data_IF_125225937393
#
_entry.id   IF_125225937393
#
_cell.length_a   1.000
_cell.length_b   1.000
_cell.length_c   1.000
_cell.angle_alpha   90.00
_cell.angle_beta   90.00
_cell.angle_gamma   90.00
#
_symmetry.space_group_name_H-M   'P 1'
#
loop_
_entity.id
_entity.type
_entity.pdbx_description
1 polymer ?
#
# COMPACT_ATOMS: atom_id res chain seq x y z
N UNK A 1 52.55 72.33 0.16
CA UNK A 1 51.55 71.59 -0.56
C UNK A 1 51.50 70.81 0.10
N UNK A 2 49.96 70.02 0.53
CA UNK A 2 49.95 68.67 0.86
C UNK A 2 48.85 68.17 -0.10
N UNK A 3 49.37 67.30 -0.55
CA UNK A 3 48.53 66.33 -1.31
C UNK A 3 47.30 65.26 -0.70
N UNK A 4 46.19 65.58 -0.43
CA UNK A 4 45.45 65.03 0.52
C UNK A 4 44.93 64.15 -0.65
N UNK A 5 45.35 62.66 -0.33
CA UNK A 5 45.06 61.25 -0.58
C UNK A 5 43.27 60.65 -0.46
N UNK A 6 42.89 60.72 -1.70
CA UNK A 6 41.47 59.88 -1.81
C UNK A 6 41.08 58.63 -1.44
N UNK A 7 41.03 57.81 -0.41
CA UNK A 7 40.87 56.65 -1.00
C UNK A 7 39.15 56.28 -1.10
N UNK A 8 39.19 55.48 -2.18
CA UNK A 8 37.58 55.04 -2.82
C UNK A 8 37.58 54.08 -1.95
N UNK A 9 36.44 54.19 -1.23
CA UNK A 9 35.54 52.42 -0.85
C UNK A 9 34.82 51.88 -1.49
N UNK A 10 35.74 50.52 -1.73
CA UNK A 10 34.94 49.38 -2.71
C UNK A 10 34.14 49.09 -2.39
N UNK A 11 32.49 49.19 -2.12
CA UNK A 11 31.56 48.58 -1.40
C UNK A 11 31.30 47.50 -2.39
N UNK A 12 31.61 45.94 -1.41
CA UNK A 12 31.73 44.74 -1.85
C UNK A 12 30.02 44.61 -1.54
N UNK A 13 28.87 44.86 -2.57
CA UNK A 13 27.51 44.43 -2.44
C UNK A 13 27.55 42.67 -2.52
N UNK A 14 27.09 42.60 -1.16
CA UNK A 14 27.08 40.69 -0.48
C UNK A 14 25.34 40.80 -0.99
N UNK A 15 25.32 40.14 -1.95
CA UNK A 15 24.10 39.34 -2.42
C UNK A 15 23.80 38.01 -1.61
N UNK A 16 22.58 38.12 -0.71
CA UNK A 16 21.68 36.86 0.02
C UNK A 16 20.72 36.39 -0.69
N UNK A 17 21.15 35.75 -1.90
CA UNK A 17 19.73 34.92 -2.23
C UNK A 17 19.22 33.98 -0.61
N UNK A 18 17.76 34.54 -0.46
CA UNK A 18 17.07 33.97 0.14
C UNK A 18 16.56 32.29 -0.60
N UNK A 19 17.43 31.48 -0.22
CA UNK A 19 16.21 30.16 -0.25
C UNK A 19 15.52 30.09 0.99
N UNK A 20 14.50 29.87 0.03
CA UNK A 20 13.60 29.57 1.23
C UNK A 20 13.38 27.84 1.57
N UNK A 21 13.39 27.62 2.22
CA UNK A 21 13.33 26.15 2.55
C UNK A 21 12.23 26.13 3.07
N UNK A 22 10.75 25.35 2.02
CA UNK A 22 9.88 25.35 2.85
C UNK A 22 10.12 24.04 3.24
N UNK A 23 9.57 24.14 4.58
CA UNK A 23 8.94 22.94 5.48
C UNK A 23 7.71 22.59 4.39
N UNK A 24 8.54 21.50 4.43
CA UNK A 24 6.88 20.85 3.52
C UNK A 24 6.00 19.90 4.44
N UNK A 25 5.06 20.56 4.53
CA UNK A 25 4.15 19.71 5.77
C UNK A 25 3.48 18.75 5.18
N UNK A 26 3.22 17.75 6.61
CA UNK A 26 2.28 16.62 6.86
C UNK A 26 1.04 17.10 6.09
N UNK A 27 0.62 16.39 5.35
CA UNK A 27 -1.16 16.34 4.86
C UNK A 27 -1.70 16.20 5.44
N UNK A 28 -2.85 16.45 6.20
CA UNK A 28 -3.69 15.98 7.01
C UNK A 28 -4.53 14.86 6.63
N UNK A 29 -5.35 15.28 5.47
CA UNK A 29 -6.36 13.90 5.17
C UNK A 29 -5.52 14.30 3.34
N UNK A 30 -6.32 13.46 2.78
CA UNK A 30 -6.11 12.98 1.40
C UNK A 30 -7.58 12.83 1.56
N UNK A 31 -8.62 13.43 -0.03
CA UNK A 31 -9.99 13.16 -0.06
C UNK A 31 -10.91 12.71 -1.24
N UNK A 32 -10.54 11.50 -0.88
CA UNK A 32 -10.80 10.63 -2.39
C UNK A 32 -12.23 10.69 -2.97
N UNK A 33 -12.43 11.07 -4.23
CA UNK A 33 -14.19 11.36 -4.33
C UNK A 33 -14.15 11.54 -5.84
N UNK A 34 -14.72 11.37 -6.58
CA UNK A 34 -15.79 11.40 -7.97
C UNK A 34 -14.91 10.91 -8.66
N UNK A 35 -14.16 9.53 -8.64
CA UNK A 35 -13.51 9.26 -9.78
C UNK A 35 -13.61 8.81 -10.61
N UNK A 36 -13.12 8.89 -11.52
CA UNK A 36 -13.39 8.45 -12.88
C UNK A 36 -12.35 8.10 -13.51
N UNK A 37 -12.37 7.25 -15.09
CA UNK A 37 -11.56 6.05 -15.73
C UNK A 37 -11.59 7.13 -17.29
N UNK A 38 -9.67 7.37 -16.54
CA UNK A 38 -9.03 8.27 -17.57
C UNK A 38 -9.39 7.23 -19.11
N UNK A 39 -9.89 8.38 -20.17
CA UNK A 39 -10.43 8.62 -21.12
C UNK A 39 -8.59 8.24 -22.66
N UNK A 40 -9.64 7.89 -23.49
CA UNK A 40 -8.41 8.11 -25.07
C UNK A 40 -8.15 6.92 -25.41
N UNK A 41 -7.49 7.05 -26.23
CA UNK A 41 -6.95 5.73 -27.78
C UNK A 41 -6.22 4.77 -26.77
N UNK A 42 -4.98 5.30 -25.94
CA UNK A 42 -4.40 4.20 -24.87
C UNK A 42 -5.44 3.99 -23.77
N UNK A 43 -5.97 4.04 -23.50
CA UNK A 43 -7.33 3.93 -22.02
C UNK A 43 -7.48 2.80 -22.00
N UNK A 44 -7.36 2.04 -21.19
CA UNK A 44 -8.09 0.50 -20.62
C UNK A 44 -9.54 0.61 -20.10
N UNK A 45 -10.25 -0.16 -20.69
CA UNK A 45 -11.76 -0.44 -19.71
C UNK A 45 -11.58 -0.39 -18.61
N UNK A 46 -12.80 -0.11 -17.87
CA UNK A 46 -12.96 -0.12 -16.80
C UNK A 46 -12.93 -1.56 -15.63
N UNK A 47 -11.66 -1.76 -14.83
CA UNK A 47 -11.74 -3.20 -14.15
C UNK A 47 -10.70 -3.61 -14.51
N UNK A 48 -9.97 -3.38 -16.19
CA UNK A 48 -9.47 -3.88 -16.57
C UNK A 48 -7.47 -4.15 -16.12
N UNK A 49 -6.38 -4.83 -16.19
CA UNK A 49 -5.66 -4.40 -15.47
C UNK A 49 -4.73 -3.38 -16.85
N UNK A 50 -3.97 -2.34 -16.13
CA UNK A 50 -3.66 -0.65 -16.88
C UNK A 50 -4.96 -0.19 -17.06
N UNK A 51 -5.56 -0.31 -16.23
CA UNK A 51 -6.69 0.97 -16.12
C UNK A 51 -6.60 1.84 -15.08
N UNK A 52 -6.86 3.46 -15.65
CA UNK A 52 -6.45 4.27 -14.66
C UNK A 52 -7.74 4.91 -14.28
N UNK A 53 -7.78 5.52 -13.30
CA UNK A 53 -8.76 6.22 -12.39
C UNK A 53 -7.97 7.89 -11.80
N UNK A 54 -9.26 8.54 -12.20
CA UNK A 54 -8.15 9.51 -11.56
C UNK A 54 -9.42 9.81 -10.34
N UNK A 55 -8.91 10.45 -9.19
CA UNK A 55 -9.38 10.94 -8.13
C UNK A 55 -8.93 12.71 -8.41
N UNK A 56 -9.94 13.89 -8.58
CA UNK A 56 -9.50 15.07 -8.97
C UNK A 56 -9.21 15.37 -7.42
N UNK A 57 -8.38 16.60 -7.21
CA UNK A 57 -8.53 18.00 -5.96
C UNK A 57 -8.35 16.78 -4.51
N UNK A 58 -7.42 15.53 -4.93
CA UNK A 58 -7.36 14.75 -3.83
C UNK A 58 -6.85 15.94 -2.25
N UNK A 59 -5.98 16.65 -2.66
CA UNK A 59 -5.57 17.76 -1.84
C UNK A 59 -5.73 18.84 -2.77
N UNK A 60 -5.31 19.96 -2.10
CA UNK A 60 -4.95 21.40 -3.32
C UNK A 60 -3.95 20.96 -4.11
N UNK A 61 -4.64 21.25 -5.65
CA UNK A 61 -3.83 21.55 -6.82
C UNK A 61 -3.06 19.81 -7.25
N UNK A 62 -3.93 18.92 -6.51
CA UNK A 62 -3.05 17.79 -6.73
C UNK A 62 -4.23 16.70 -6.73
N UNK A 63 -3.77 15.54 -8.05
CA UNK A 63 -4.97 14.60 -7.74
C UNK A 63 -3.82 13.23 -7.66
N UNK A 64 -5.14 12.24 -7.45
CA UNK A 64 -4.45 10.97 -7.14
C UNK A 64 -4.52 10.26 -8.50
N UNK A 65 -3.61 9.15 -9.00
CA UNK A 65 -3.95 8.64 -10.20
C UNK A 65 -4.45 6.93 -10.00
N UNK A 66 -4.83 6.13 -9.96
CA UNK A 66 -5.01 4.80 -9.22
C UNK A 66 -4.98 4.01 -10.30
N UNK A 67 -3.81 2.92 -10.73
CA UNK A 67 -3.61 2.63 -11.77
C UNK A 67 -3.92 0.71 -11.12
N UNK A 68 -4.42 0.46 -11.61
CA UNK A 68 -4.65 -1.66 -11.43
C UNK A 68 -3.35 -1.79 -12.27
N UNK A 69 -2.42 -2.50 -11.51
CA UNK A 69 -1.00 -2.77 -12.11
C UNK A 69 -1.62 -4.21 -12.34
N UNK A 70 -2.38 -5.21 -11.58
CA UNK A 70 -2.79 -6.64 -11.85
C UNK A 70 -3.62 -7.16 -11.12
N UNK A 71 -3.66 -8.46 -11.06
CA UNK A 71 -4.15 -9.14 -9.93
C UNK A 71 -4.01 -10.92 -10.13
N UNK A 72 -4.33 -11.57 -8.74
CA UNK A 72 -4.05 -12.63 -9.10
C UNK A 72 -4.24 -14.13 -9.89
N UNK A 73 -5.40 -13.71 -10.50
CA UNK A 73 -6.33 -14.55 -11.09
C UNK A 73 -6.92 -13.52 -12.25
N UNK A 74 -7.31 -14.31 -13.50
CA UNK A 74 -8.29 -13.85 -14.11
C UNK A 74 -9.89 -14.13 -13.52
N UNK A 75 -9.98 -14.53 -12.77
CA UNK A 75 -11.31 -14.76 -11.93
C UNK A 75 -11.30 -13.61 -10.84
N UNK A 76 -10.65 -12.63 -10.43
CA UNK A 76 -10.65 -11.40 -9.95
C UNK A 76 -11.28 -10.32 -10.17
N UNK A 77 -12.09 -9.53 -9.73
CA UNK A 77 -12.38 -8.28 -10.91
C UNK A 77 -13.08 -7.27 -10.04
N UNK A 78 -12.70 -5.89 -10.22
CA UNK A 78 -12.95 -4.85 -10.04
C UNK A 78 -14.80 -4.37 -10.08
N UNK A 79 -15.67 -4.96 -8.92
CA UNK A 79 -16.98 -4.58 -9.09
C UNK A 79 -17.24 -2.97 -8.92
N UNK A 80 -16.52 -2.22 -8.01
CA UNK A 80 -16.85 -0.79 -8.30
C UNK A 80 -15.00 -0.10 -7.90
N UNK A 81 -14.80 0.77 -8.66
CA UNK A 81 -13.25 1.78 -8.19
C UNK A 81 -13.39 2.27 -6.79
N UNK A 82 -14.79 2.85 -6.43
CA UNK A 82 -14.85 3.71 -5.28
C UNK A 82 -16.53 3.38 -5.23
N UNK A 83 -16.97 3.08 -3.94
CA UNK A 83 -18.07 3.25 -3.34
C UNK A 83 -18.50 4.31 -2.67
N UNK A 84 -19.36 5.27 -3.30
CA UNK A 84 -19.62 6.52 -2.88
C UNK A 84 -20.45 6.52 -1.65
N UNK A 85 -19.97 7.70 -1.21
CA UNK A 85 -20.81 7.57 0.27
C UNK A 85 -21.84 8.66 0.14
N UNK A 86 -22.67 8.82 0.70
CA UNK A 86 -23.80 9.67 1.32
C UNK A 86 -24.22 10.96 0.55
N UNK A 87 -23.00 11.93 0.69
CA UNK A 87 -22.53 13.04 0.57
C UNK A 87 -22.17 12.79 -1.20
N UNK A 88 -21.70 11.76 -1.83
CA UNK A 88 -21.60 12.10 -2.67
C UNK A 88 -22.36 11.56 -3.81
N UNK A 89 -23.35 10.08 -3.46
CA UNK A 89 -24.61 9.42 -3.87
C UNK A 89 -25.56 9.63 -2.88
N UNK A 90 -26.37 10.65 -3.04
CA UNK A 90 -27.75 10.82 -1.80
C UNK A 90 -28.47 9.68 -2.40
N UNK A 91 -28.84 8.64 -3.00
CA UNK A 91 -29.83 7.93 -3.35
C UNK A 91 -29.08 6.43 -2.99
N UNK A 92 -27.92 6.07 -3.52
CA UNK A 92 -27.56 5.26 -3.43
C UNK A 92 -26.14 4.50 -2.41
N UNK A 93 -25.92 5.50 -1.98
CA UNK A 93 -24.19 5.96 -1.35
C UNK A 93 -24.44 4.98 0.03
N UNK A 94 -23.40 4.11 0.02
CA UNK A 94 -22.81 3.62 1.17
C UNK A 94 -22.03 3.44 1.26
N UNK A 95 -20.82 3.86 1.32
CA UNK A 95 -19.47 4.16 1.97
C UNK A 95 -19.57 5.49 2.51
N UNK A 96 -17.96 5.79 2.69
CA UNK A 96 -17.78 7.01 3.66
C UNK A 96 -16.92 8.02 2.69
N UNK A 97 -17.78 9.34 2.51
CA UNK A 97 -17.73 10.22 1.46
C UNK A 97 -16.11 10.68 1.22
N UNK A 98 -15.13 10.50 2.36
CA UNK A 98 -13.77 11.23 1.93
C UNK A 98 -13.10 9.80 1.71
N UNK A 99 -13.16 8.46 1.56
CA UNK A 99 -12.38 7.23 1.79
C UNK A 99 -12.28 6.72 -0.11
N UNK A 100 -11.44 6.31 -0.14
CA UNK A 100 -11.24 5.43 -1.64
C UNK A 100 -11.50 4.05 -1.10
N UNK A 101 -13.02 3.50 -1.70
CA UNK A 101 -13.49 2.47 -1.16
C UNK A 101 -13.59 1.07 -2.45
N UNK A 102 -12.65 0.52 -3.05
CA UNK A 102 -12.72 -0.16 -4.16
C UNK A 102 -13.55 -1.89 -3.30
N UNK A 103 -14.22 -1.92 -4.30
CA UNK A 103 -14.52 -3.29 -4.10
C UNK A 103 -14.21 -4.37 -4.94
N UNK A 104 -13.78 -5.35 -4.76
CA UNK A 104 -13.16 -6.42 -5.08
C UNK A 104 -13.97 -7.49 -4.94
N UNK A 105 -13.86 -8.69 -6.42
CA UNK A 105 -14.86 -9.91 -5.94
C UNK A 105 -13.43 -10.94 -6.91
N UNK A 106 -14.30 -12.52 -6.12
CA UNK A 106 -13.75 -13.11 -6.77
C UNK A 106 -14.86 -14.18 -7.45
N UNK A 107 -14.69 -14.42 -8.70
CA UNK A 107 -15.72 -15.33 -9.33
C UNK A 107 -17.00 -15.34 -9.15
N UNK A 108 -17.15 -14.07 -9.33
CA UNK A 108 -18.56 -13.75 -9.28
C UNK A 108 -19.35 -13.65 -8.39
N UNK A 109 -18.23 -13.17 -6.94
CA UNK A 109 -18.64 -13.22 -5.50
C UNK A 109 -18.70 -14.54 -5.29
N UNK A 110 -17.83 -15.64 -5.51
CA UNK A 110 -17.80 -16.89 -4.56
C UNK A 110 -16.42 -17.92 -5.13
N UNK A 111 -15.79 -17.60 -3.64
CA UNK A 111 -14.26 -18.25 -3.47
C UNK A 111 -14.55 -19.57 -2.96
N UNK A 112 -13.69 -20.64 -3.68
CA UNK A 112 -13.37 -21.94 -3.19
C UNK A 112 -12.24 -21.81 -1.73
N UNK A 113 -12.86 -23.06 -0.88
CA UNK A 113 -11.87 -23.37 0.41
C UNK A 113 -10.22 -22.88 -0.11
N UNK A 114 -9.55 -22.33 0.60
CA UNK A 114 -8.25 -22.32 0.48
C UNK A 114 -7.53 -21.61 -0.63
N UNK A 115 -8.68 -20.14 -0.97
CA UNK A 115 -8.63 -19.80 -2.21
C UNK A 115 -7.63 -18.36 -1.80
N UNK A 116 -6.64 -17.90 -1.92
CA UNK A 116 -6.24 -16.70 -2.08
C UNK A 116 -6.65 -15.36 -3.23
N UNK A 117 -7.15 -14.22 -3.28
CA UNK A 117 -7.23 -13.69 -4.36
C UNK A 117 -7.10 -12.01 -4.02
N UNK A 118 -6.10 -11.03 -4.20
CA UNK A 118 -6.13 -10.04 -4.88
C UNK A 118 -5.67 -9.28 -6.31
N UNK A 119 -5.95 -7.62 -5.96
CA UNK A 119 -6.26 -6.83 -7.09
C UNK A 119 -4.85 -6.42 -6.27
N UNK A 120 -3.42 -5.75 -7.79
CA UNK A 120 -2.68 -4.91 -6.78
C UNK A 120 -2.72 -3.50 -7.80
N UNK A 121 -2.54 -2.41 -6.88
CA UNK A 121 -2.93 -0.60 -7.65
C UNK A 121 -1.85 0.03 -7.01
N UNK A 122 -1.53 0.38 -7.76
CA UNK A 122 -0.44 1.74 -7.60
C UNK A 122 -1.15 2.92 -7.45
N UNK A 123 -1.33 4.07 -6.64
CA UNK A 123 -1.26 4.86 -6.31
C UNK A 123 -0.51 6.18 -6.67
N UNK A 124 -0.79 7.32 -7.75
CA UNK A 124 0.50 8.19 -7.65
C UNK A 124 -0.51 9.65 -7.51
N UNK A 125 0.82 10.47 -7.14
CA UNK A 125 0.01 11.84 -6.95
C UNK A 125 0.82 12.59 -8.49
N UNK A 126 -0.40 13.84 -8.82
CA UNK A 126 0.05 14.37 -10.19
C UNK A 126 -0.23 15.98 -9.79
N UNK A 127 0.11 16.26 -10.36
CA UNK A 127 -0.57 18.05 -10.44
C UNK A 127 -1.50 17.93 -11.44
N UNK A 128 -2.56 18.78 -10.77
CA UNK A 128 -3.86 18.81 -11.02
C UNK A 128 -4.66 18.97 -12.47
N UNK A 129 -3.38 19.67 -12.98
CA UNK A 129 -3.72 20.37 -14.40
C UNK A 129 -2.83 19.96 -15.13
N UNK A 130 -1.67 18.96 -14.76
CA UNK A 130 -0.55 18.45 -15.92
C UNK A 130 -0.57 17.05 -15.25
N UNK A 131 -1.63 15.96 -15.68
CA UNK A 131 -1.07 14.54 -14.95
C UNK A 131 0.11 13.69 -15.38
N UNK A 132 0.86 14.42 -16.17
CA UNK A 132 2.03 13.83 -16.65
C UNK A 132 3.39 14.25 -15.39
N UNK A 133 2.97 15.09 -14.59
CA UNK A 133 3.99 16.11 -13.74
C UNK A 133 3.34 15.52 -12.58
N UNK A 134 4.53 14.53 -11.54
CA UNK A 134 4.49 13.62 -10.25
C UNK A 134 4.64 15.13 -9.56
N UNK A 135 3.86 14.83 -8.45
CA UNK A 135 4.15 15.62 -7.28
C UNK A 135 4.33 14.35 -6.08
N UNK A 136 5.27 14.85 -5.38
CA UNK A 136 5.75 14.25 -4.13
C UNK A 136 5.00 14.83 -2.78
N UNK A 137 4.56 14.28 -2.11
CA UNK A 137 3.57 14.75 -0.85
C UNK A 137 4.89 13.85 0.02
N UNK A 138 4.73 14.77 0.98
CA UNK A 138 5.99 14.75 2.31
C UNK A 138 5.57 13.90 3.23
N UNK A 139 4.60 13.89 3.11
CA UNK A 139 4.23 12.67 4.42
C UNK A 139 2.48 12.65 4.01
N UNK A 140 1.98 11.78 4.21
CA UNK A 140 0.66 11.14 4.67
C UNK A 140 -0.20 9.81 5.43
N UNK A 141 -1.20 9.58 5.39
CA UNK A 141 -1.66 8.52 6.41
C UNK A 141 -2.75 7.83 5.73
N UNK A 142 -2.02 6.50 5.61
CA UNK A 142 -3.78 5.71 4.93
C UNK A 142 -4.06 4.52 5.97
N UNK A 143 -5.21 4.85 6.26
CA UNK A 143 -5.92 3.64 7.43
C UNK A 143 -6.76 2.87 6.69
N UNK A 144 -6.42 1.40 6.55
CA UNK A 144 -7.47 0.71 6.12
C UNK A 144 -8.57 0.71 7.77
N UNK A 145 -9.82 0.14 7.52
CA UNK A 145 -11.09 0.60 7.63
C UNK A 145 -12.05 -1.13 7.63
N UNK A 146 -12.07 -1.44 9.20
CA UNK A 146 -13.17 -2.57 8.61
C UNK A 146 -12.54 -3.66 8.04
N UNK A 147 -10.74 -4.13 7.94
CA UNK A 147 -10.10 -5.31 7.24
C UNK A 147 -10.41 -6.82 8.07
N UNK A 148 -11.66 -7.51 7.59
CA UNK A 148 -12.95 -8.02 8.44
C UNK A 148 -13.07 -9.08 7.53
N UNK A 149 -13.90 -10.11 8.17
CA UNK A 149 -14.38 -11.33 7.70
C UNK A 149 -15.60 -11.47 6.91
N UNK A 150 -16.08 -12.47 6.50
CA UNK A 150 -17.39 -12.76 6.20
C UNK A 150 -18.59 -13.77 7.10
N UNK A 151 -18.17 -13.66 8.63
CA UNK A 151 -18.44 -14.19 10.07
C UNK A 151 -17.82 -15.34 10.14
N UNK A 152 -17.64 -16.63 8.80
CA UNK A 152 -17.60 -17.61 8.63
C UNK A 152 -16.29 -18.00 8.28
N UNK A 153 -15.50 -18.14 7.27
CA UNK A 153 -14.45 -18.95 6.49
C UNK A 153 -13.72 -17.33 5.55
N UNK A 154 -13.83 -16.52 5.33
CA UNK A 154 -13.52 -16.07 4.53
C UNK A 154 -12.60 -14.76 5.79
N UNK A 155 -11.46 -13.79 5.72
CA UNK A 155 -10.89 -13.07 5.88
C UNK A 155 -10.37 -11.98 5.24
N UNK A 156 -10.33 -10.52 5.01
CA UNK A 156 -9.77 -9.55 4.08
C UNK A 156 -8.52 -9.58 4.47
N UNK A 157 -7.52 -9.10 3.44
CA UNK A 157 -6.18 -8.42 3.98
C UNK A 157 -6.36 -7.13 2.91
N UNK A 158 -5.30 -6.13 3.62
CA UNK A 158 -4.92 -5.04 2.87
C UNK A 158 -3.35 -5.55 2.88
N UNK A 159 -1.99 -5.07 2.11
CA UNK A 159 -0.79 -5.02 1.67
C UNK A 159 -0.46 -3.62 1.67
N UNK A 160 0.14 -3.14 2.22
CA UNK A 160 1.27 -1.98 1.91
C UNK A 160 2.54 -2.08 1.64
N UNK A 161 2.82 -1.31 1.13
CA UNK A 161 4.32 -1.58 0.28
C UNK A 161 5.36 -0.01 0.12
N UNK A 162 6.47 -0.55 1.00
CA UNK A 162 7.56 0.78 1.14
C UNK A 162 6.51 1.54 2.43
N UNK A 163 5.95 1.71 2.71
CA UNK A 163 5.07 2.14 4.05
C UNK A 163 6.64 2.39 5.59
N UNK A 164 6.38 3.95 6.05
CA UNK A 164 7.80 4.26 6.80
C UNK A 164 7.63 3.70 8.02
N UNK A 165 5.77 3.44 8.26
CA UNK A 165 5.69 2.74 9.65
C UNK A 165 4.22 2.16 10.07
N UNK A 166 3.63 1.52 10.73
CA UNK A 166 2.75 1.52 10.60
C UNK A 166 1.98 1.37 12.02
N UNK A 167 0.27 1.79 12.73
CA UNK A 167 -0.21 1.93 14.13
C UNK A 167 -1.44 1.16 13.86
N UNK A 168 -1.44 0.03 14.59
CA UNK A 168 -2.18 -0.72 15.54
C UNK A 168 -3.09 -0.87 16.95
N UNK A 169 -3.90 -0.95 17.11
CA UNK A 169 -4.67 -1.18 18.07
C UNK A 169 -3.52 -2.30 19.29
N UNK A 170 -3.48 -1.66 20.63
CA UNK A 170 -2.75 -3.13 20.91
C UNK A 170 -3.23 -4.65 21.32
N UNK A 171 -4.46 -4.28 21.82
CA UNK A 171 -5.57 -5.54 21.40
C UNK A 171 -6.55 -5.55 20.16
N UNK A 172 -5.41 -5.75 19.24
CA UNK A 172 -5.86 -5.45 17.81
C UNK A 172 -6.75 -7.55 17.39
N UNK A 173 -7.82 -7.64 16.12
CA UNK A 173 -7.75 -8.53 15.68
C UNK A 173 -6.84 -9.20 14.61
N UNK A 174 -6.20 -8.16 14.03
CA UNK A 174 -4.88 -7.82 12.78
C UNK A 174 -3.88 -8.58 12.84
N UNK A 175 -3.67 -9.62 12.16
CA UNK A 175 -2.46 -9.96 12.63
C UNK A 175 -1.25 -9.51 11.24
N UNK A 176 -0.04 -8.73 11.25
CA UNK A 176 0.78 -8.34 10.39
C UNK A 176 1.69 -9.56 9.91
N UNK A 177 1.87 -9.40 8.53
CA UNK A 177 2.57 -10.55 8.41
C UNK A 177 3.40 -9.35 7.71
N UNK A 178 4.75 -9.83 7.38
CA UNK A 178 6.02 -9.41 6.41
C UNK A 178 5.75 -9.88 5.09
N UNK A 179 6.12 -8.97 4.43
CA UNK A 179 5.88 -9.97 2.66
C UNK A 179 6.80 -8.99 1.42
N UNK A 180 7.35 -9.72 0.72
CA UNK A 180 8.12 -8.56 0.11
C UNK A 180 7.37 -9.49 -1.26
N UNK A 181 8.28 -7.95 -2.25
CA UNK A 181 7.51 -7.94 -3.94
C UNK A 181 5.90 -7.38 -4.23
N UNK A 182 5.46 -6.45 -4.97
CA UNK A 182 4.90 -5.99 -5.81
C UNK A 182 5.09 -6.34 -7.18
N UNK A 183 3.83 -6.15 -8.22
CA UNK A 183 4.33 -6.70 -9.38
C UNK A 183 5.26 -5.12 -10.12
N UNK A 184 5.58 -4.71 -9.04
CA UNK A 184 5.83 -3.28 -9.84
C UNK A 184 7.12 -3.47 -9.39
N UNK A 185 7.79 -3.96 -8.01
CA UNK A 185 9.09 -4.26 -7.87
C UNK A 185 8.93 -5.47 -6.83
N UNK A 186 9.62 -6.36 -7.24
CA UNK A 186 10.16 -7.61 -6.53
C UNK A 186 11.29 -7.63 -5.59
N UNK A 187 11.38 -6.43 -5.16
CA UNK A 187 12.48 -6.51 -3.79
C UNK A 187 11.61 -5.25 -2.71
N UNK A 188 10.09 -5.00 -3.33
CA UNK A 188 8.95 -4.08 -2.62
C UNK A 188 9.35 -4.60 -1.00
N UNK A 189 9.52 -4.10 0.08
CA UNK A 189 9.07 -4.46 1.59
C UNK A 189 7.56 -4.14 1.74
N UNK A 190 6.91 -4.83 2.56
CA UNK A 190 5.49 -4.46 2.59
C UNK A 190 5.17 -5.19 3.89
N UNK A 191 3.70 -4.82 4.44
CA UNK A 191 3.49 -5.76 4.84
C UNK A 191 1.86 -5.82 4.63
N UNK A 192 1.61 -7.17 4.63
CA UNK A 192 -0.13 -7.67 4.93
C UNK A 192 -0.70 -7.77 5.98
N UNK A 193 -1.78 -6.94 6.07
CA UNK A 193 -2.86 -6.63 7.52
C UNK A 193 -4.06 -7.72 7.60
N UNK A 194 -3.97 -9.31 7.82
CA UNK A 194 -4.27 -10.12 7.66
C UNK A 194 -5.93 -10.27 9.13
N UNK A 195 -7.12 -9.69 8.23
CA UNK A 195 -8.31 -9.29 9.03
C UNK A 195 -8.79 -10.98 9.74
N UNK A 196 -9.42 -10.48 10.76
CA UNK A 196 -10.00 -11.86 11.37
C UNK A 196 -11.14 -12.66 10.38
N UNK A 197 -11.70 -13.57 10.27
CA UNK A 197 -13.24 -14.10 9.65
C UNK A 197 -14.18 -13.41 10.57
N UNK A 198 -14.26 -12.86 11.96
CA UNK A 198 -15.54 -12.23 12.30
C UNK A 198 -15.64 -11.37 11.29
N UNK A 199 -17.00 -10.65 11.13
CA UNK A 199 -17.74 -9.80 10.32
C UNK A 199 -18.12 -8.99 11.71
N UNK A 200 -17.89 -7.67 10.72
CA UNK A 200 -18.11 -6.54 11.84
C UNK A 200 -19.47 -5.58 10.68
N UNK A 201 -20.28 -5.70 11.14
CA UNK A 201 -20.80 -4.78 10.26
C UNK A 201 -20.72 -3.10 9.83
N UNK A 202 -20.42 -3.19 8.71
CA UNK A 202 -20.39 -1.94 7.98
C UNK A 202 -18.98 -1.48 8.47
N UNK A 203 -18.68 -0.42 7.38
CA UNK A 203 -17.45 -0.05 7.60
C UNK A 203 -17.48 0.92 8.56
N UNK A 204 -16.45 1.11 9.62
CA UNK A 204 -17.07 2.26 11.07
C UNK A 204 -15.82 2.70 11.00
N UNK A 205 -15.24 3.91 11.39
CA UNK A 205 -14.08 4.65 12.18
C UNK A 205 -13.79 4.63 13.42
N UNK A 206 -14.62 3.67 14.56
CA UNK A 206 -14.42 3.54 15.68
C UNK A 206 -13.97 1.84 16.28
N UNK A 207 -14.41 0.92 15.15
CA UNK A 207 -13.73 -0.39 15.80
C UNK A 207 -11.95 -0.10 15.44
N UNK A 208 -11.48 -0.06 16.32
CA UNK A 208 -9.85 0.26 16.31
C UNK A 208 -8.83 -1.12 16.10
N UNK A 209 -10.09 -2.43 16.50
CA UNK A 209 -9.50 -3.42 16.28
C UNK A 209 -9.63 -4.17 14.89
N UNK A 210 -9.95 -3.66 14.04
CA UNK A 210 -10.00 -3.94 12.54
C UNK A 210 -9.33 -2.82 11.88
N UNK A 211 -8.69 -1.70 12.14
CA UNK A 211 -8.24 -0.83 11.52
C UNK A 211 -6.58 -0.73 11.97
N UNK A 212 -5.83 -0.37 10.46
CA UNK A 212 -4.16 -0.08 10.56
C UNK A 212 -4.35 1.20 10.04
N UNK A 213 -3.30 1.92 10.57
CA UNK A 213 -3.00 3.30 9.82
C UNK A 213 -1.58 3.15 9.50
N UNK A 214 -1.16 3.44 8.20
CA UNK A 214 0.32 3.35 7.90
C UNK A 214 0.43 5.06 7.68
N UNK A 215 1.89 5.15 7.39
CA UNK A 215 2.39 6.16 6.89
C UNK A 215 3.35 6.17 6.44
N UNK A 216 3.23 6.93 4.91
CA UNK A 216 4.29 7.34 3.78
C UNK A 216 5.06 9.06 4.42
N UNK A 217 6.26 8.90 3.81
CA UNK A 217 6.66 10.18 3.63
C UNK A 217 7.65 10.67 2.65
N UNK A 218 7.84 11.37 2.08
CA UNK A 218 8.58 12.26 0.72
C UNK A 218 8.28 10.83 -0.43
N UNK A 219 7.26 10.86 -0.68
CA UNK A 219 6.73 9.31 -1.66
C UNK A 219 6.06 10.51 -3.21
N UNK A 220 6.16 10.16 -4.24
CA UNK A 220 5.37 10.06 -5.40
C UNK A 220 4.03 9.62 -5.84
N UNK A 221 3.98 8.24 -4.79
CA UNK A 221 3.28 7.26 -5.06
C UNK A 221 3.50 6.13 -4.09
N UNK A 222 2.58 5.23 -4.08
CA UNK A 222 2.46 3.96 -3.25
C UNK A 222 1.97 3.07 -4.00
N UNK A 223 2.39 1.60 -3.16
CA UNK A 223 1.60 0.29 -3.73
C UNK A 223 0.57 -0.15 -2.73
N UNK A 224 -0.64 -0.33 -3.14
CA UNK A 224 -1.51 -1.04 -2.09
C UNK A 224 -2.22 -2.51 -2.79
N UNK A 225 -1.97 -4.09 -2.16
CA UNK A 225 -2.48 -5.04 -2.83
C UNK A 225 -3.94 -5.07 -1.72
N UNK A 226 -4.90 -5.46 -2.24
CA UNK A 226 -6.61 -5.50 -1.55
C UNK A 226 -6.87 -6.48 -2.15
N UNK A 227 -7.39 -7.90 -1.19
CA UNK A 227 -7.77 -8.51 -1.00
C UNK A 227 -8.43 -9.77 -0.22
N UNK A 228 -9.03 -10.85 -0.48
CA UNK A 228 -9.14 -11.68 0.77
C UNK A 228 -9.05 -13.06 0.70
N UNK A 229 -8.88 -13.82 1.56
CA UNK A 229 -8.78 -15.28 1.38
C UNK A 229 -9.67 -16.05 1.93
N UNK A 230 -9.65 -17.43 1.98
CA UNK A 230 -10.33 -18.59 2.57
C UNK A 230 -9.55 -19.56 3.23
N UNK A 231 -10.53 -19.90 4.57
CA UNK A 231 -9.75 -21.16 4.90
C UNK A 231 -10.26 -22.41 4.55
N UNK A 232 -10.35 -23.00 5.27
CA UNK A 232 -10.70 -25.06 5.33
C UNK A 232 -12.24 -24.80 4.22
N UNK A 233 -13.11 -23.74 4.22
CA UNK A 233 -14.33 -23.51 3.81
C UNK A 233 -14.47 -22.54 2.69
N UNK A 234 -15.34 -22.81 1.70
CA UNK A 234 -15.57 -21.62 0.51
C UNK A 234 -16.43 -20.38 1.14
N UNK A 235 -16.42 -19.40 0.22
CA UNK A 235 -17.54 -18.50 0.47
C UNK A 235 -18.27 -17.98 -0.20
N UNK A 236 -19.39 -17.65 -0.57
CA UNK A 236 -20.32 -16.61 -1.07
C UNK A 236 -20.35 -15.49 -1.29
N UNK A 237 -19.25 -15.00 -0.34
CA UNK A 237 -18.86 -13.43 -0.29
C UNK A 237 -17.66 -12.95 -0.52
N UNK A 238 -17.72 -13.54 -1.88
CA UNK A 238 -16.22 -12.94 -1.85
C UNK A 238 -16.13 -11.93 -2.75
N UNK A 239 -17.26 -10.84 -2.95
CA UNK A 239 -17.40 -9.67 -2.94
C UNK A 239 -17.13 -8.72 -1.98
N UNK A 240 -15.99 -8.16 -2.32
CA UNK A 240 -15.66 -7.62 -0.47
C UNK A 240 -15.41 -6.26 -0.75
N UNK A 241 -16.01 -5.11 0.10
CA UNK A 241 -16.15 -3.81 0.14
C UNK A 241 -14.37 -3.24 1.14
N UNK A 242 -13.81 -2.98 0.72
CA UNK A 242 -12.46 -2.33 1.20
C UNK A 242 -12.45 -0.81 1.64
N UNK A 243 -11.92 -0.09 2.46
CA UNK A 243 -11.97 1.39 2.77
C UNK A 243 -10.69 1.85 3.11
N UNK A 244 -9.92 2.46 2.39
CA UNK A 244 -8.85 2.81 2.54
C UNK A 244 -9.21 5.10 2.72
N UNK A 245 -8.77 5.03 3.75
CA UNK A 245 -9.32 6.60 4.26
C UNK A 245 -7.93 7.21 4.50
N UNK A 246 -7.57 7.97 4.01
CA UNK A 246 -6.47 8.54 3.86
C UNK A 246 -6.16 10.11 4.93
N UNK A 247 -6.27 9.73 6.14
CA UNK A 247 -6.11 10.38 7.53
C UNK A 247 -5.33 9.40 9.03
N UNK A 248 -5.37 10.11 9.70
CA UNK A 248 -5.14 9.10 10.81
C UNK A 248 -6.34 9.44 11.91
N UNK A 249 -6.28 8.09 12.37
CA UNK A 249 -7.17 8.05 13.70
C UNK A 249 -6.70 7.66 14.70
N UNK A 250 -7.75 7.81 15.98
CA UNK A 250 -7.12 7.80 17.09
C UNK A 250 -7.24 6.13 17.45
N UNK A 251 -6.87 5.46 17.83
CA UNK A 251 -6.77 4.18 18.54
C UNK A 251 -6.52 4.40 20.03
N UNK A 252 -6.94 3.97 20.94
CA UNK A 252 -7.01 3.45 22.32
C UNK A 252 -5.72 3.31 23.54
N UNK A 253 -5.02 2.26 22.74
CA UNK A 253 -3.72 2.06 22.79
C UNK A 253 -2.96 2.03 21.83
N UNK A 254 -2.06 2.83 21.03
CA UNK A 254 -1.48 2.33 19.89
C UNK A 254 -0.27 1.94 20.00
N UNK A 255 -0.06 1.04 18.98
CA UNK A 255 1.26 0.43 18.94
C UNK A 255 2.11 0.39 17.49
N UNK A 256 2.62 1.59 17.87
CA UNK A 256 3.56 1.99 16.28
C UNK A 256 4.75 0.98 16.14
N UNK A 257 4.76 0.68 14.67
CA UNK A 257 5.80 -0.38 14.39
C UNK A 257 6.58 0.40 12.89
N UNK A 258 8.17 0.49 13.37
CA UNK A 258 9.14 0.54 12.59
C UNK A 258 9.27 -0.15 11.59
N UNK A 259 9.36 -0.14 9.83
CA UNK A 259 10.24 -1.32 9.32
C UNK A 259 10.89 -1.43 9.60
N UNK A 260 10.96 -2.94 9.70
CA UNK A 260 12.65 -3.39 10.34
C UNK A 260 13.19 -3.41 8.65
N UNK A 261 14.09 -2.55 8.42
CA UNK A 261 15.27 -2.35 8.09
C UNK A 261 15.82 -3.65 8.20
N UNK A 262 15.89 -4.91 7.13
CA UNK A 262 17.08 -5.97 7.34
C UNK A 262 18.43 -5.36 7.08
N UNK A 263 18.99 -4.58 8.24
CA UNK A 263 20.71 -4.61 7.92
C UNK A 263 21.09 -6.42 7.78
N UNK A 264 21.50 -6.05 6.78
CA UNK A 264 21.85 -7.61 6.18
C UNK A 264 23.14 -7.29 6.86
N UNK A 265 23.52 -8.04 8.17
CA UNK A 265 24.49 -8.50 8.92
C UNK A 265 25.65 -9.36 8.24
N UNK A 266 26.45 -7.92 7.34
CA UNK A 266 27.29 -8.50 6.37
C UNK A 266 28.78 -9.24 7.58
N UNK A 267 28.30 -10.70 8.08
CA UNK A 267 29.52 -10.97 9.11
C UNK A 267 30.57 -10.95 8.25
N UNK A 268 31.55 -9.81 9.28
CA UNK A 268 33.10 -9.89 8.74
C UNK A 268 33.47 -10.94 8.67
N UNK A 269 33.86 -11.85 7.86
CA UNK A 269 34.67 -13.02 7.20
C UNK A 269 35.85 -12.69 8.41
N UNK A 270 35.71 -13.45 9.71
CA UNK A 270 37.16 -13.48 10.55
C UNK A 270 37.13 -14.82 11.47
N UNK A 271 37.56 -16.25 11.08
CA UNK A 271 37.65 -16.73 11.86
C UNK A 271 37.97 -16.74 13.30
N UNK A 272 37.58 -17.29 14.27
CA UNK A 272 37.54 -18.09 15.38
C UNK A 272 37.39 -16.84 16.35
N UNK A 273 36.12 -16.88 17.50
CA UNK A 273 36.55 -16.69 18.88
C UNK A 273 35.17 -15.72 19.09
N UNK A 274 33.76 -15.40 19.14
CA UNK A 274 33.20 -14.75 19.75
C UNK A 274 31.90 -15.92 20.23
N UNK A 275 31.65 -16.52 21.24
CA UNK A 275 30.44 -16.76 22.26
C UNK A 275 30.20 -15.66 23.01
N UNK A 276 28.63 -15.96 22.67
CA UNK A 276 27.86 -15.43 23.71
C UNK A 276 27.07 -13.66 23.66
N UNK A 277 25.83 -13.99 23.82
CA UNK A 277 24.63 -13.04 24.20
C UNK A 277 24.32 -12.01 23.04
N UNK A 278 23.12 -12.56 22.73
CA UNK A 278 21.68 -12.12 22.71
C UNK A 278 20.57 -13.18 22.74
N UNK A 279 20.62 -13.54 24.04
CA UNK A 279 18.78 -14.10 24.53
C UNK A 279 18.30 -12.98 25.08
N UNK A 280 16.85 -12.47 25.55
CA UNK A 280 15.92 -11.87 25.99
C UNK A 280 15.92 -10.73 25.26
N UNK A 281 14.83 -10.69 24.29
CA UNK A 281 13.50 -9.80 24.49
C UNK A 281 12.70 -9.97 23.12
N UNK A 282 12.28 -11.08 23.26
CA UNK A 282 10.45 -11.92 23.33
C UNK A 282 10.48 -13.24 23.46
N UNK A 283 10.57 -13.76 24.40
CA UNK A 283 10.03 -15.57 24.20
C UNK A 283 8.53 -15.43 23.98
N UNK A 284 7.57 -16.20 23.44
CA UNK A 284 8.42 -17.67 22.57
C UNK A 284 7.49 -18.39 22.90
N UNK A 285 6.86 -19.00 21.93
CA UNK A 285 6.07 -20.14 21.62
C UNK A 285 5.29 -20.02 19.91
N UNK A 286 6.13 -20.50 18.71
CA UNK A 286 6.62 -22.35 18.41
C UNK A 286 5.49 -22.64 17.11
N UNK A 287 6.71 -22.60 16.13
CA UNK A 287 6.26 -24.06 15.27
C UNK A 287 5.82 -23.35 13.69
N UNK A 288 6.07 -23.88 12.97
CA UNK A 288 5.82 -24.05 11.36
C UNK A 288 6.30 -23.32 10.02
N UNK A 289 7.51 -22.57 10.27
CA UNK A 289 8.43 -22.73 9.21
C UNK A 289 7.67 -23.63 8.20
N UNK A 290 6.99 -23.03 6.79
CA UNK A 290 7.06 -24.18 5.64
C UNK A 290 6.71 -22.64 4.66
N UNK A 291 8.09 -21.93 4.73
CA UNK A 291 8.47 -21.47 3.50
C UNK A 291 8.58 -22.34 1.60
N UNK A 292 8.74 -21.70 0.83
CA UNK A 292 8.93 -22.39 -0.17
C UNK A 292 7.27 -23.15 -1.03
N UNK A 293 6.99 -22.09 -1.80
CA UNK A 293 6.15 -22.55 -3.28
C UNK A 293 5.84 -21.79 -4.18
N UNK A 294 6.50 -21.31 -4.94
CA UNK A 294 6.46 -20.44 -5.95
C UNK A 294 7.84 -20.33 -7.64
N UNK A 295 7.97 -21.86 -7.79
CA UNK A 295 8.72 -22.05 -8.77
C UNK A 295 8.26 -23.09 -9.13
N UNK A 296 8.58 -23.08 -10.73
CA UNK A 296 8.55 -23.89 -11.97
C UNK A 296 6.42 -23.73 -12.45
N UNK A 297 6.57 -23.25 -13.71
CA UNK A 297 6.96 -24.81 -14.77
C UNK A 297 7.27 -23.70 -15.91
N UNK A 298 8.29 -23.42 -16.40
CA UNK A 298 8.51 -23.53 -18.05
C UNK A 298 10.10 -24.46 -18.72
N UNK A 299 9.39 -25.92 -18.79
CA UNK A 299 10.38 -27.04 -19.03
C UNK A 299 9.66 -27.15 -20.82
N UNK A 300 10.59 -26.41 -21.18
CA UNK A 300 10.60 -27.41 -23.06
C UNK A 300 12.23 -27.08 -23.38
N UNK A 301 12.80 -28.26 -22.63
CA UNK A 301 14.14 -28.58 -23.70
C UNK A 301 14.31 -29.85 -24.19
N UNK A 302 14.58 -29.63 -25.71
CA UNK A 302 14.52 -30.38 -26.92
C UNK A 302 15.90 -31.82 -26.45
N UNK A 303 15.46 -33.20 -26.37
CA UNK A 303 16.42 -34.09 -25.96
C UNK A 303 17.14 -34.26 -27.53
N UNK A 304 18.67 -34.08 -27.79
CA UNK A 304 19.27 -34.59 -28.47
C UNK A 304 19.31 -36.39 -28.31
N UNK A 305 19.32 -36.64 -29.80
CA UNK A 305 19.70 -37.95 -29.81
C UNK A 305 20.76 -38.41 -30.51
N UNK A 306 21.83 -39.77 -29.05
CA UNK A 306 22.65 -40.15 -30.05
C UNK A 306 22.42 -41.61 -29.79
N UNK A 307 23.24 -42.14 -30.59
CA UNK A 307 22.79 -44.03 -31.38
C UNK A 307 23.93 -44.28 -30.69
N UNK A 308 23.88 -45.52 -30.80
CA UNK A 308 24.82 -46.98 -30.22
C UNK A 308 24.95 -47.42 -31.34
N UNK A 309 25.77 -48.34 -31.77
CA UNK A 309 26.37 -48.63 -32.78
C UNK A 309 27.13 -49.57 -32.49
N UNK A 310 26.52 -51.26 -32.61
CA UNK A 310 27.10 -52.65 -32.43
C UNK A 310 26.47 -53.04 -30.66
#
# INVERSE_FOLDING_TARGET
>A
MMKAVRLSACTVGLLFTYTKVLSQELVPELVFTHAYLQSGSDAKQAGADGAIYIFPNVAKDIDAIVTIKGRSSDKVSLTAIDLDGPDQDTQNGTGYDNAWQPQVAYDGGHAPANTSWWMEFEVSFADHEDHGKEISVNGFFVTGLDVDGDGKSLHEFLTFYNQKNYTIEQNTDIQPVSIRGCLSDYNANGKEFDGPTKNYPKITTTATDVMITNFYANTNDFVVRIGAKTGAYASSKADRMNSLWFKSFAFNIPVAHLPLSYLAYNEPTNQENAVEKAVVAAGGNSDNENDYACLENNGSRKQGRRSKIY
#
